data_IF_026390015139
#
_entry.id   IF_026390015139
#
_cell.length_a   1.000
_cell.length_b   1.000
_cell.length_c   1.000
_cell.angle_alpha   90.00
_cell.angle_beta   90.00
_cell.angle_gamma   90.00
#
_symmetry.space_group_name_H-M   'P 1'
#
loop_
_entity.id
_entity.type
_entity.pdbx_description
1 polymer ?
#
# COMPACT_ATOMS: atom_id res chain seq x y z
N UNK A 1 16.87 1.05 34.02
CA UNK A 1 18.35 0.61 33.28
C UNK A 1 18.12 -0.39 31.68
N UNK A 2 18.03 0.30 31.05
CA UNK A 2 17.98 -0.16 29.47
C UNK A 2 19.00 0.72 28.69
N UNK A 3 20.15 -0.52 28.12
CA UNK A 3 21.10 0.61 27.94
C UNK A 3 21.26 1.00 26.24
N UNK A 4 21.46 2.64 26.57
CA UNK A 4 21.47 3.38 25.45
C UNK A 4 22.80 3.22 24.54
N UNK A 5 23.28 2.10 24.91
CA UNK A 5 24.56 1.97 24.12
C UNK A 5 24.49 1.08 22.88
N UNK A 6 23.53 1.82 21.41
CA UNK A 6 23.64 0.76 20.24
C UNK A 6 23.70 1.71 19.29
N UNK A 7 24.50 2.92 19.51
CA UNK A 7 25.01 4.37 18.51
C UNK A 7 26.62 4.00 18.74
N UNK A 8 26.86 3.23 18.07
CA UNK A 8 28.81 3.02 17.74
C UNK A 8 29.60 4.29 17.19
N UNK A 9 30.47 4.98 17.16
CA UNK A 9 31.14 6.39 16.00
C UNK A 9 30.84 5.29 14.45
N UNK A 10 29.50 6.42 14.09
CA UNK A 10 29.50 6.12 12.38
C UNK A 10 31.08 5.89 11.85
N UNK A 11 31.28 4.63 11.74
CA UNK A 11 32.41 5.11 10.40
C UNK A 11 31.76 5.62 10.02
N UNK A 12 33.35 6.45 9.08
CA UNK A 12 33.26 7.46 8.07
C UNK A 12 33.24 6.80 6.98
N UNK A 13 32.12 7.53 6.38
CA UNK A 13 31.10 6.51 4.70
C UNK A 13 32.65 6.77 4.21
N UNK A 14 33.47 4.75 3.61
CA UNK A 14 34.23 5.46 2.54
C UNK A 14 32.87 5.67 1.38
N UNK A 15 32.79 6.70 0.53
CA UNK A 15 32.20 6.89 -0.65
C UNK A 15 32.87 5.83 -1.59
N UNK A 16 31.91 5.63 -1.91
CA UNK A 16 32.09 3.96 -2.93
C UNK A 16 31.68 5.01 -4.44
N UNK A 17 33.20 3.87 -4.52
CA UNK A 17 32.69 3.85 -6.81
C UNK A 17 32.13 3.20 -7.27
N UNK A 18 30.82 4.10 -8.04
CA UNK A 18 30.20 3.29 -9.05
C UNK A 18 31.25 2.50 -10.11
N UNK A 19 31.42 1.45 -10.77
CA UNK A 19 32.31 0.94 -11.76
C UNK A 19 31.29 1.35 -13.05
N UNK A 20 30.07 1.03 -12.78
CA UNK A 20 28.95 0.61 -14.29
C UNK A 20 28.89 2.20 -14.32
N UNK A 21 28.47 3.03 -13.57
CA UNK A 21 28.27 4.86 -13.85
C UNK A 21 28.96 5.78 -13.86
N UNK A 22 30.40 5.15 -13.38
CA UNK A 22 31.87 5.91 -13.21
C UNK A 22 31.75 7.20 -12.37
N UNK A 23 31.01 7.06 -11.21
CA UNK A 23 30.58 8.41 -10.13
C UNK A 23 30.66 7.28 -9.28
N UNK A 24 31.14 8.65 -8.05
CA UNK A 24 31.41 8.62 -6.74
C UNK A 24 29.98 8.35 -6.21
N UNK A 25 29.61 7.62 -5.21
CA UNK A 25 28.47 7.41 -4.39
C UNK A 25 28.17 7.75 -3.36
N UNK A 26 27.44 8.60 -2.98
CA UNK A 26 27.10 9.16 -1.65
C UNK A 26 26.74 7.66 -0.87
N UNK A 27 26.96 8.38 0.45
CA UNK A 27 26.51 7.08 2.04
C UNK A 27 25.39 6.20 1.33
N UNK A 28 24.14 6.51 0.59
CA UNK A 28 23.13 5.90 0.67
C UNK A 28 22.57 5.95 -1.11
N UNK A 29 23.71 6.35 -1.83
CA UNK A 29 23.59 6.05 -3.01
C UNK A 29 23.88 4.97 -3.44
N UNK A 30 23.08 3.84 -4.13
CA UNK A 30 23.39 2.67 -5.01
C UNK A 30 22.98 2.42 -6.20
N UNK A 31 23.51 1.53 -6.93
CA UNK A 31 23.60 1.53 -8.65
C UNK A 31 21.83 0.25 -8.48
N UNK A 32 21.48 0.58 -9.21
CA UNK A 32 19.70 -0.19 -9.88
C UNK A 32 20.17 -1.22 -11.23
N UNK A 33 20.70 -2.35 -11.02
CA UNK A 33 20.92 -3.17 -11.68
C UNK A 33 19.74 -2.88 -12.89
N UNK A 34 18.40 -2.81 -12.85
CA UNK A 34 16.93 -3.07 -13.77
C UNK A 34 17.01 -1.56 -14.20
N UNK A 35 17.77 -0.68 -13.79
CA UNK A 35 17.48 0.35 -14.57
C UNK A 35 18.93 1.36 -15.39
N UNK A 36 19.94 0.51 -14.57
CA UNK A 36 21.36 1.18 -15.49
C UNK A 36 21.69 2.54 -14.81
N UNK A 37 21.11 2.97 -13.21
CA UNK A 37 21.46 3.69 -12.74
C UNK A 37 21.68 4.10 -10.86
N UNK A 38 22.33 4.81 -10.96
CA UNK A 38 22.90 4.69 -9.43
C UNK A 38 21.70 6.22 -9.44
N UNK A 39 20.87 5.45 -8.16
CA UNK A 39 19.74 6.57 -6.98
C UNK A 39 20.24 6.77 -5.75
N UNK A 40 20.44 7.89 -5.68
CA UNK A 40 20.35 8.48 -4.35
C UNK A 40 19.24 8.43 -3.17
N UNK A 41 19.77 7.52 -1.69
CA UNK A 41 18.73 7.27 -0.89
C UNK A 41 18.08 6.20 -1.53
N UNK A 42 18.71 5.02 -2.49
CA UNK A 42 17.86 3.83 -3.02
C UNK A 42 17.70 3.30 -2.30
N UNK A 43 16.19 2.38 -2.29
CA UNK A 43 15.55 1.65 -1.90
C UNK A 43 15.28 0.65 -2.52
N UNK A 44 14.59 0.89 -3.90
CA UNK A 44 14.44 -0.27 -4.40
C UNK A 44 14.19 -0.17 -5.63
N UNK A 45 13.91 -0.64 -6.58
CA UNK A 45 13.42 -0.75 -8.42
C UNK A 45 11.81 -1.29 -7.70
N UNK A 46 10.67 -0.30 -8.31
CA UNK A 46 9.45 -0.86 -7.48
C UNK A 46 9.37 -1.20 -8.93
N UNK A 47 8.48 -2.58 -9.49
CA UNK A 47 8.47 -2.74 -11.04
C UNK A 47 7.01 -2.55 -11.46
N UNK A 48 6.58 -2.62 -10.07
CA UNK A 48 4.74 -1.62 -10.28
C UNK A 48 4.42 -0.17 -10.19
N UNK A 49 5.60 1.03 -9.88
CA UNK A 49 5.85 2.16 -10.74
C UNK A 49 6.45 2.34 -11.84
N UNK A 50 6.98 1.26 -12.05
CA UNK A 50 8.30 1.34 -13.44
C UNK A 50 9.27 1.95 -13.53
N UNK A 51 9.60 2.43 -12.12
CA UNK A 51 10.64 3.34 -11.79
C UNK A 51 11.63 2.81 -10.40
N UNK A 52 12.60 3.33 -9.94
CA UNK A 52 13.43 3.54 -8.92
C UNK A 52 12.64 4.47 -8.02
N UNK A 53 12.58 3.69 -6.31
CA UNK A 53 12.44 4.10 -5.34
C UNK A 53 13.10 4.92 -4.57
N UNK A 54 13.83 6.27 -4.23
CA UNK A 54 14.68 6.64 -4.00
C UNK A 54 14.37 8.01 -2.69
N UNK A 55 15.44 8.45 -2.18
CA UNK A 55 15.50 10.01 -1.84
C UNK A 55 13.81 10.97 -2.73
N UNK A 56 14.25 11.13 -3.66
CA UNK A 56 13.65 12.39 -4.27
C UNK A 56 12.19 11.83 -4.57
N UNK A 57 12.02 10.69 -4.41
CA UNK A 57 10.80 10.63 -4.85
C UNK A 57 9.81 9.70 -3.45
N UNK A 58 10.38 9.42 -2.45
CA UNK A 58 9.99 8.87 -1.20
C UNK A 58 8.72 9.45 -0.53
N UNK A 59 8.49 10.75 -0.65
CA UNK A 59 7.36 11.28 -0.24
C UNK A 59 6.16 10.58 -1.03
N UNK A 60 5.95 10.84 -2.46
CA UNK A 60 5.35 10.87 -3.07
C UNK A 60 5.03 9.13 -3.07
N UNK A 61 5.97 8.45 -3.00
CA UNK A 61 5.66 7.06 -2.95
C UNK A 61 4.87 6.73 -1.52
N UNK A 62 5.62 7.19 -0.68
CA UNK A 62 4.46 6.98 0.76
C UNK A 62 3.15 7.21 0.72
N UNK A 63 3.07 8.59 0.34
CA UNK A 63 1.57 9.22 -0.32
C UNK A 63 0.44 8.49 -1.17
N UNK A 64 1.42 7.88 -1.85
CA UNK A 64 0.59 6.58 -2.88
C UNK A 64 0.26 5.41 -2.07
N UNK A 65 1.38 4.81 -1.55
CA UNK A 65 1.12 3.51 -0.74
C UNK A 65 -0.45 3.73 0.40
N UNK A 66 -0.67 5.32 1.35
CA UNK A 66 -1.46 5.62 1.96
C UNK A 66 -2.74 5.61 1.56
N UNK A 67 -2.80 6.60 0.40
CA UNK A 67 -3.95 6.87 -1.06
C UNK A 67 -4.41 5.32 -0.82
N UNK A 68 -3.65 4.02 -1.50
CA UNK A 68 -3.83 2.95 -1.87
C UNK A 68 -4.73 2.56 -0.42
N UNK A 69 -4.02 2.43 0.66
CA UNK A 69 -5.12 1.94 2.04
C UNK A 69 -6.30 2.56 2.05
N UNK A 70 -6.31 3.83 1.60
CA UNK A 70 -7.56 4.22 1.98
C UNK A 70 -8.71 4.12 1.22
N UNK A 71 -8.10 4.04 -0.18
CA UNK A 71 -8.76 3.42 -1.26
C UNK A 71 -9.53 2.26 -1.18
N UNK A 72 -8.72 1.41 -0.18
CA UNK A 72 -9.81 -0.15 -0.21
C UNK A 72 -10.21 -0.26 0.73
N UNK A 73 -10.10 0.88 2.01
CA UNK A 73 -10.85 0.44 3.00
C UNK A 73 -12.07 1.44 2.31
N UNK A 74 -12.05 2.63 1.95
CA UNK A 74 -13.29 2.74 1.19
C UNK A 74 -14.21 1.62 0.42
N UNK A 75 -13.35 1.10 -0.77
CA UNK A 75 -14.35 0.15 -0.88
C UNK A 75 -15.18 -1.08 -0.25
N UNK A 76 -14.03 -1.27 0.65
CA UNK A 76 -14.66 -1.78 1.52
C UNK A 76 -15.87 -2.21 2.57
N UNK A 77 -15.65 -0.20 3.29
CA UNK A 77 -16.72 0.18 3.67
C UNK A 77 -18.14 0.49 3.19
N UNK A 78 -17.81 0.77 1.91
CA UNK A 78 -19.15 0.57 1.23
C UNK A 78 -19.49 -0.82 0.31
N UNK A 79 -18.82 -1.70 0.40
CA UNK A 79 -19.24 -2.65 0.30
C UNK A 79 -19.91 -3.71 1.60
N UNK A 80 -19.42 -3.60 2.86
CA UNK A 80 -20.61 -3.37 4.12
C UNK A 80 -21.89 -2.98 3.89
N UNK A 81 -21.89 -1.76 3.73
CA UNK A 81 -23.05 -0.81 3.81
C UNK A 81 -23.73 -1.42 2.79
N UNK A 82 -23.50 -1.90 1.42
CA UNK A 82 -24.55 -2.71 0.02
C UNK A 82 -25.06 -4.21 0.96
N UNK A 83 -24.06 -4.51 1.52
CA UNK A 83 -24.53 -5.77 2.36
C UNK A 83 -25.85 -5.73 3.05
N UNK A 84 -25.70 -5.00 4.16
CA UNK A 84 -26.68 -4.63 5.02
C UNK A 84 -28.16 -4.50 4.44
N UNK A 85 -28.09 -3.56 3.42
CA UNK A 85 -29.19 -3.21 2.56
C UNK A 85 -29.51 -4.56 1.47
N UNK A 86 -28.64 -5.23 0.86
CA UNK A 86 -29.14 -6.60 0.29
C UNK A 86 -29.52 -7.39 1.50
N UNK A 87 -28.95 -7.51 2.72
CA UNK A 87 -29.88 -8.26 3.63
C UNK A 87 -31.28 -8.10 3.94
N UNK A 88 -31.67 -6.83 4.23
CA UNK A 88 -32.76 -6.14 4.86
C UNK A 88 -33.60 -6.01 3.23
N UNK A 89 -33.69 -6.07 2.24
CA UNK A 89 -33.86 -6.25 0.90
C UNK A 89 -34.56 -7.95 0.32
N UNK A 90 -33.70 -9.01 0.62
CA UNK A 90 -34.14 -10.35 0.93
C UNK A 90 -34.69 -10.82 2.06
N UNK A 91 -34.95 -10.49 3.08
CA UNK A 91 -35.68 -10.19 4.23
C UNK A 91 -36.90 -10.27 3.92
N UNK A 92 -36.94 -8.78 3.37
CA UNK A 92 -38.57 -8.36 2.63
C UNK A 92 -39.13 -9.47 1.87
N UNK A 93 -38.26 -10.03 0.98
CA UNK A 93 -39.37 -11.34 0.46
C UNK A 93 -38.94 -12.72 1.19
N UNK A 94 -40.36 -13.36 1.18
CA UNK A 94 -40.22 -14.87 1.38
C UNK A 94 -40.97 -15.44 0.30
N UNK A 95 -39.98 -16.82 0.01
CA UNK A 95 -40.36 -18.04 -1.17
C UNK A 95 -41.19 -18.39 -0.50
N UNK A 96 -42.58 -18.85 -1.49
CA UNK A 96 -43.81 -19.56 -1.34
C UNK A 96 -43.77 -21.11 -1.37
N UNK A 97 -44.97 -22.20 -0.78
CA UNK A 97 -44.49 -23.24 -1.26
C UNK A 97 -44.56 -23.57 -2.95
N UNK A 98 -45.13 -22.93 -3.73
CA UNK A 98 -45.17 -22.73 -4.99
C UNK A 98 -44.07 -22.40 -5.24
N UNK A 99 -43.10 -21.31 -4.87
CA UNK A 99 -41.99 -21.23 -5.11
C UNK A 99 -41.83 -19.62 -5.73
N UNK A 100 -42.86 -19.14 -5.44
CA UNK A 100 -43.01 -17.37 -5.92
C UNK A 100 -42.55 -16.81 -4.59
N UNK A 101 -41.88 -15.95 -5.23
CA UNK A 101 -41.49 -14.66 -3.96
C UNK A 101 -42.58 -13.73 -4.13
N UNK A 102 -43.08 -13.34 -2.50
CA UNK A 102 -43.99 -12.28 -2.29
C UNK A 102 -43.31 -11.16 -0.78
N UNK A 103 -44.09 -10.00 -0.92
CA UNK A 103 -43.12 -9.36 0.26
C UNK A 103 -43.58 -10.12 1.76
N UNK A 104 -42.81 -9.89 2.42
CA UNK A 104 -43.00 -10.59 4.17
C UNK A 104 -44.04 -9.22 4.28
N UNK A 105 -45.55 -9.43 4.38
CA UNK A 105 -46.75 -8.54 4.64
C UNK A 105 -46.04 -8.44 6.21
N UNK A 106 -45.56 -6.86 7.03
CA UNK A 106 -45.41 -6.25 8.36
C UNK A 106 -47.19 -6.82 8.90
N UNK A 107 -47.68 -7.65 9.62
CA UNK A 107 -48.64 -7.04 10.28
C UNK A 107 -49.07 -6.15 10.88
N UNK A 108 -49.86 -5.16 10.61
CA UNK A 108 -50.01 -4.22 11.34
C UNK A 108 -50.81 -4.68 12.41
N UNK A 109 -50.98 -3.86 13.89
CA UNK A 109 -51.86 -4.72 14.73
C UNK A 109 -52.86 -3.73 14.41
#
# INVERSE_FOLDING_TARGET
MLSAEAFGPRRPSRRRYCDICGIEQDRSTDHCEDCGVCIAGYDHHCPWMGKCIGRDNMYAFKMFNVAWVVYVCFVLFISILSVDWGHAAVQAFKRTASGAWVPTQTQSP
#
